data_IF_345408429116
#
_entry.id   IF_345408429116
#
_cell.length_a   1.000
_cell.length_b   1.000
_cell.length_c   1.000
_cell.angle_alpha   90.00
_cell.angle_beta   90.00
_cell.angle_gamma   90.00
#
_symmetry.space_group_name_H-M   'P 1'
#
loop_
_entity.id
_entity.type
_entity.pdbx_description
1 polymer ?
#
# COMPACT_ATOMS: atom_id res chain seq x y z
N UNK A 1 41.27 -15.37 -43.72
CA UNK A 1 39.42 -15.36 -43.92
C UNK A 1 39.05 -15.55 -42.44
N UNK A 2 38.39 -14.73 -42.23
CA UNK A 2 38.29 -14.39 -40.25
C UNK A 2 36.69 -14.37 -40.40
N UNK A 3 36.48 -16.13 -39.74
CA UNK A 3 35.22 -16.29 -39.69
C UNK A 3 34.62 -15.86 -38.38
N UNK A 4 33.75 -15.12 -38.32
CA UNK A 4 32.98 -14.10 -37.55
C UNK A 4 32.02 -15.05 -36.61
N UNK A 5 32.17 -16.13 -35.83
CA UNK A 5 31.23 -16.84 -35.15
C UNK A 5 31.06 -15.93 -34.49
N UNK A 6 29.21 -15.09 -34.80
CA UNK A 6 28.01 -15.13 -34.14
C UNK A 6 27.25 -16.13 -32.87
N UNK A 7 28.12 -15.84 -32.01
CA UNK A 7 27.53 -16.35 -30.70
C UNK A 7 26.11 -15.57 -30.96
N UNK A 8 25.38 -16.86 -31.30
CA UNK A 8 23.97 -16.45 -30.55
C UNK A 8 23.45 -16.16 -29.23
N UNK A 9 23.47 -15.34 -28.65
CA UNK A 9 22.97 -15.41 -27.19
C UNK A 9 21.68 -15.66 -27.41
N UNK A 10 21.45 -16.72 -26.50
CA UNK A 10 19.75 -17.04 -26.80
C UNK A 10 19.49 -16.10 -25.80
N UNK A 11 18.14 -15.00 -26.09
CA UNK A 11 17.75 -14.22 -25.38
C UNK A 11 16.72 -14.90 -24.54
N UNK A 12 17.58 -14.53 -23.07
CA UNK A 12 17.23 -15.19 -21.86
C UNK A 12 15.61 -14.49 -21.85
N UNK A 13 14.44 -15.46 -21.27
CA UNK A 13 13.25 -14.82 -21.46
C UNK A 13 13.43 -14.09 -20.03
N UNK A 14 14.30 -12.94 -19.30
CA UNK A 14 14.32 -12.22 -17.98
C UNK A 14 12.39 -12.41 -18.10
N UNK A 15 11.40 -12.25 -18.06
CA UNK A 15 9.67 -12.36 -17.89
C UNK A 15 9.68 -13.57 -17.39
N UNK A 16 10.35 -14.45 -17.81
CA UNK A 16 9.89 -16.26 -17.05
C UNK A 16 10.60 -16.31 -16.01
N UNK A 17 11.83 -16.07 -15.59
CA UNK A 17 12.93 -16.02 -14.98
C UNK A 17 11.92 -15.05 -13.74
N UNK A 18 11.89 -13.89 -13.95
CA UNK A 18 11.35 -13.21 -12.87
C UNK A 18 9.94 -13.29 -12.88
N UNK A 19 9.13 -14.48 -13.23
CA UNK A 19 7.57 -15.01 -13.06
C UNK A 19 7.89 -15.79 -12.00
N UNK A 20 9.57 -16.86 -11.92
CA UNK A 20 9.17 -17.72 -11.53
C UNK A 20 9.85 -17.37 -10.07
N UNK A 21 10.74 -16.08 -9.81
CA UNK A 21 11.77 -15.24 -8.45
C UNK A 21 10.40 -14.50 -7.97
N UNK A 22 9.13 -14.68 -8.33
CA UNK A 22 8.11 -13.78 -7.49
C UNK A 22 7.14 -15.04 -6.70
N UNK A 23 7.17 -14.70 -5.01
CA UNK A 23 6.52 -15.59 -4.66
C UNK A 23 5.28 -14.87 -3.88
N UNK A 24 3.97 -15.62 -3.64
CA UNK A 24 3.24 -14.97 -3.04
C UNK A 24 3.34 -15.01 -1.59
N UNK A 25 3.17 -13.90 -1.13
CA UNK A 25 3.07 -13.20 0.17
C UNK A 25 1.97 -13.40 1.41
N UNK A 26 2.28 -14.29 1.94
CA UNK A 26 1.45 -14.67 3.71
C UNK A 26 1.57 -13.13 4.35
N UNK A 27 0.42 -12.90 4.71
CA UNK A 27 0.20 -11.77 5.57
C UNK A 27 -0.26 -12.85 6.73
N UNK A 28 0.13 -12.84 7.64
CA UNK A 28 -0.36 -13.12 9.24
C UNK A 28 -1.30 -14.46 9.51
N UNK A 29 -1.21 -15.44 7.95
CA UNK A 29 -2.14 -16.49 7.55
C UNK A 29 -3.51 -15.95 7.41
N UNK A 30 -3.80 -14.26 6.99
CA UNK A 30 -5.19 -13.66 6.59
C UNK A 30 -5.40 -13.18 5.00
N UNK A 31 -4.07 -12.81 4.70
CA UNK A 31 -4.42 -12.14 2.96
C UNK A 31 -3.10 -12.72 2.78
N UNK A 32 -3.34 -13.51 1.62
CA UNK A 32 -2.26 -13.87 0.30
C UNK A 32 -2.57 -13.03 -0.92
N UNK A 33 -1.27 -12.36 -0.90
CA UNK A 33 -1.02 -11.67 -2.19
C UNK A 33 -0.13 -12.18 -3.14
N UNK A 34 -0.85 -12.53 -4.41
CA UNK A 34 -0.20 -13.08 -5.45
C UNK A 34 -0.50 -12.59 -6.82
N UNK A 35 0.90 -12.92 -7.51
CA UNK A 35 0.64 -12.68 -9.21
C UNK A 35 -0.75 -13.47 -10.04
N UNK A 36 -1.04 -13.05 -11.06
CA UNK A 36 -1.94 -13.59 -11.44
C UNK A 36 -1.85 -14.77 -11.83
N UNK A 37 -0.33 -15.65 -12.31
CA UNK A 37 -0.19 -16.83 -12.63
C UNK A 37 0.14 -17.50 -11.30
N UNK A 38 -0.02 -17.21 -10.31
CA UNK A 38 0.21 -17.98 -8.65
C UNK A 38 -1.23 -18.92 -8.86
N UNK A 39 -1.43 -19.83 -8.39
CA UNK A 39 -2.54 -21.01 -8.33
C UNK A 39 -3.59 -19.54 -6.75
N UNK A 40 -4.67 -19.78 -7.23
CA UNK A 40 -5.34 -19.11 -5.64
C UNK A 40 -5.25 -20.53 -4.75
N UNK A 41 -5.14 -20.20 -3.30
CA UNK A 41 -4.97 -20.73 -1.86
C UNK A 41 -6.38 -20.73 -1.45
N UNK A 42 -6.60 -21.78 -0.47
CA UNK A 42 -8.25 -21.80 0.37
C UNK A 42 -7.34 -21.35 1.62
N UNK A 43 -8.05 -20.63 2.41
CA UNK A 43 -7.60 -20.59 3.90
C UNK A 43 -7.63 -18.82 4.50
N UNK A 44 -7.15 -18.35 3.23
CA UNK A 44 -7.12 -16.96 3.47
C UNK A 44 -8.31 -16.17 3.42
N UNK A 45 -8.30 -15.22 4.53
CA UNK A 45 -9.40 -14.12 4.70
C UNK A 45 -9.81 -13.05 3.06
N UNK A 46 -8.28 -12.89 2.78
CA UNK A 46 -8.51 -12.16 1.69
C UNK A 46 -7.36 -13.12 0.71
N UNK A 47 -8.08 -13.08 -0.47
CA UNK A 47 -6.80 -12.55 -2.10
C UNK A 47 -6.38 -11.46 -2.79
N UNK A 48 -5.39 -11.28 -2.59
CA UNK A 48 -5.27 -9.77 -3.33
C UNK A 48 -4.04 -10.21 -4.86
N UNK A 49 -4.71 -9.64 -5.89
CA UNK A 49 -3.72 -10.03 -6.70
C UNK A 49 -3.28 -8.62 -7.26
N UNK A 50 -2.08 -8.91 -7.32
CA UNK A 50 -1.09 -7.73 -7.89
C UNK A 50 -0.17 -7.96 -9.23
N UNK A 51 -0.02 -7.69 -10.05
CA UNK A 51 0.81 -7.97 -11.09
C UNK A 51 1.68 -6.78 -10.70
N UNK A 52 3.19 -7.67 -10.28
CA UNK A 52 4.28 -7.11 -9.87
C UNK A 52 5.18 -6.22 -10.94
N UNK A 53 5.13 -5.18 -11.39
CA UNK A 53 5.82 -4.58 -12.06
C UNK A 53 7.29 -3.97 -11.15
N UNK A 54 8.15 -3.51 -11.25
CA UNK A 54 9.10 -3.13 -11.07
C UNK A 54 8.67 -1.58 -10.08
N UNK A 55 7.63 -1.40 -9.40
CA UNK A 55 7.08 -0.67 -8.80
C UNK A 55 7.01 -0.87 -7.00
N UNK A 56 7.14 -0.08 -6.53
CA UNK A 56 6.91 -0.59 -4.58
C UNK A 56 5.93 -1.01 -4.48
N UNK A 57 5.38 -1.96 -3.37
CA UNK A 57 4.37 -1.94 -2.93
C UNK A 57 3.80 -3.69 -3.51
N UNK A 58 4.96 -4.41 -3.90
CA UNK A 58 4.51 -5.67 -4.52
C UNK A 58 4.06 -6.68 -3.01
N UNK A 59 3.89 -6.10 -2.05
CA UNK A 59 3.41 -6.59 -0.82
C UNK A 59 4.77 -7.33 -0.03
N UNK A 60 5.64 -7.70 -0.62
CA UNK A 60 6.73 -8.04 -0.06
C UNK A 60 7.75 -7.09 1.28
N UNK A 61 7.24 -6.53 1.34
CA UNK A 61 8.33 -5.46 2.25
C UNK A 61 7.19 -5.54 3.85
N UNK A 62 8.15 -5.59 4.76
CA UNK A 62 7.19 -5.57 6.18
C UNK A 62 6.24 -4.85 6.53
N UNK A 63 6.79 -3.61 6.24
CA UNK A 63 5.87 -2.43 6.22
C UNK A 63 4.57 -2.34 5.40
N UNK A 64 4.67 -2.84 4.42
CA UNK A 64 3.12 -3.32 3.29
C UNK A 64 2.38 -4.28 4.28
N UNK A 65 2.97 -5.38 5.00
CA UNK A 65 2.23 -6.43 5.58
C UNK A 65 2.05 -5.53 6.70
N UNK A 66 2.15 -4.64 7.51
CA UNK A 66 1.80 -3.87 8.90
C UNK A 66 0.71 -3.47 8.62
N UNK A 67 0.69 -2.62 7.52
CA UNK A 67 -0.62 -1.71 7.24
C UNK A 67 -1.84 -2.89 6.64
N UNK A 68 -1.17 -3.63 5.66
CA UNK A 68 -2.47 -4.64 5.54
C UNK A 68 -3.14 -5.31 6.41
N UNK A 69 -2.15 -5.62 7.40
CA UNK A 69 -2.61 -6.31 8.61
C UNK A 69 -3.74 -5.65 9.56
N UNK A 70 -3.23 -4.47 10.11
CA UNK A 70 -3.78 -3.44 10.60
C UNK A 70 -5.24 -2.94 9.99
N UNK A 71 -5.01 -2.96 8.56
CA UNK A 71 -6.25 -2.40 7.64
C UNK A 71 -8.12 -3.90 7.84
N UNK A 72 -7.10 -5.22 8.07
CA UNK A 72 -7.80 -6.05 8.58
C UNK A 72 -8.58 -6.21 9.90
N UNK A 73 -7.86 -5.17 10.80
CA UNK A 73 -8.76 -4.99 12.30
C UNK A 73 -9.60 -3.98 12.15
N UNK A 74 -9.49 -2.73 11.08
CA UNK A 74 -10.85 -2.09 11.34
C UNK A 74 -12.14 -2.30 10.59
N UNK A 75 -13.10 -1.32 11.06
CA UNK A 75 -14.64 -1.78 10.29
C UNK A 75 -14.55 -0.70 9.04
N UNK A 76 -14.62 -1.07 7.99
CA UNK A 76 -13.98 -0.25 7.17
C UNK A 76 -15.73 -0.03 6.48
N UNK A 77 -16.23 -1.24 6.40
CA UNK A 77 -17.86 -1.33 5.28
C UNK A 77 -18.15 0.09 5.57
N UNK A 78 -18.61 0.52 4.21
CA UNK A 78 -19.28 1.90 3.84
C UNK A 78 -18.01 2.66 3.49
N UNK A 79 -17.01 3.00 4.67
CA UNK A 79 -15.92 4.01 4.76
C UNK A 79 -15.51 4.25 3.74
N UNK A 80 -14.78 5.48 3.63
CA UNK A 80 -14.14 6.55 2.41
C UNK A 80 -12.40 6.77 2.96
N UNK A 81 -11.66 6.00 2.07
CA UNK A 81 -10.64 5.99 2.84
C UNK A 81 -9.24 6.59 1.41
N UNK A 82 -8.45 6.63 1.62
CA UNK A 82 -7.02 7.36 1.15
C UNK A 82 -5.77 6.25 0.93
N UNK A 83 -5.41 5.48 0.43
CA UNK A 83 -4.33 5.35 0.02
C UNK A 83 -3.07 5.89 -0.57
N UNK A 84 -1.89 6.49 0.52
CA UNK A 84 -1.00 7.93 0.01
C UNK A 84 0.22 7.15 0.07
N UNK A 85 0.68 7.61 -1.01
CA UNK A 85 1.89 6.62 -1.83
C UNK A 85 1.44 5.38 -2.53
N UNK A 86 0.35 4.64 -3.30
CA UNK A 86 -0.34 3.55 -3.35
C UNK A 86 0.76 2.79 -4.16
N UNK A 87 1.65 2.90 -4.81
CA UNK A 87 2.54 2.16 -5.51
C UNK A 87 1.68 1.17 -6.77
N UNK A 88 1.44 -0.08 -5.87
CA UNK A 88 0.63 -1.20 -7.07
C UNK A 88 -0.73 -1.06 -6.27
N UNK A 89 -1.47 -0.10 -5.71
CA UNK A 89 -2.40 -0.29 -5.03
C UNK A 89 -2.61 -1.12 -4.20
N UNK A 90 -1.44 -2.24 -3.32
CA UNK A 90 -1.92 -2.98 -2.49
C UNK A 90 -2.99 -2.88 -1.38
N UNK A 91 -2.25 -1.80 -0.51
CA UNK A 91 -3.32 -1.48 0.35
C UNK A 91 -4.88 -0.76 0.21
N UNK A 92 -5.14 -0.03 -1.06
CA UNK A 92 -5.86 0.20 -1.47
C UNK A 92 -7.20 -0.84 -1.36
N UNK A 93 -6.85 -1.93 -2.15
CA UNK A 93 -7.13 -3.25 -2.44
C UNK A 93 -7.70 -3.70 -1.34
N UNK A 94 -6.83 -3.98 -0.18
CA UNK A 94 -6.79 -4.81 0.68
C UNK A 94 -8.65 -4.24 1.64
N UNK A 95 -7.95 -2.48 1.86
CA UNK A 95 -9.26 -2.31 2.37
C UNK A 95 -10.33 -1.77 1.38
N UNK A 96 -10.84 -1.73 0.16
CA UNK A 96 -11.50 -2.01 -0.66
C UNK A 96 -12.51 -3.75 -0.83
N UNK A 97 -11.44 -4.63 -0.40
CA UNK A 97 -11.79 -6.25 0.05
C UNK A 97 -12.82 -6.51 1.50
N UNK A 98 -12.18 -5.17 2.71
CA UNK A 98 -12.54 -5.42 3.85
C UNK A 98 -13.69 -4.07 4.10
N UNK A 99 -14.50 -3.90 2.54
CA UNK A 99 -15.64 -2.98 2.93
C UNK A 99 -15.78 -1.92 2.60
N UNK A 100 -14.74 -1.11 2.33
CA UNK A 100 -14.34 0.42 2.07
C UNK A 100 -15.10 0.52 0.98
N UNK A 101 -16.06 1.54 0.83
CA UNK A 101 -16.72 2.21 -0.04
C UNK A 101 -15.68 2.44 -1.41
N UNK A 102 -15.62 3.59 -1.09
CA UNK A 102 -14.22 4.41 -2.04
C UNK A 102 -12.86 3.82 -1.25
N UNK A 103 -11.57 3.92 -2.20
CA UNK A 103 -10.69 5.00 -1.97
C UNK A 103 -9.97 5.68 -3.24
N UNK A 104 -9.62 6.65 -2.77
CA UNK A 104 -8.97 7.23 -3.43
C UNK A 104 -7.25 6.92 -3.12
N UNK A 105 -6.33 6.73 -4.17
CA UNK A 105 -5.01 5.96 -4.43
C UNK A 105 -3.95 6.79 -5.08
N UNK A 106 -3.23 7.43 -4.43
CA UNK A 106 -2.33 8.81 -4.37
C UNK A 106 -1.00 8.40 -5.10
N UNK A 107 -0.11 8.41 -6.14
CA UNK A 107 0.95 8.47 -5.93
C UNK A 107 1.68 9.63 -6.78
N UNK A 108 2.94 9.87 -6.67
CA UNK A 108 3.53 11.32 -7.44
C UNK A 108 4.21 10.41 -8.89
N UNK A 109 4.45 9.12 -9.31
CA UNK A 109 4.95 8.23 -10.14
C UNK A 109 3.56 7.15 -11.33
N UNK A 110 3.53 8.09 -11.93
CA UNK A 110 3.10 7.76 -13.36
C UNK A 110 2.72 6.39 -13.78
N UNK A 111 3.77 5.13 -13.52
CA UNK A 111 3.64 4.03 -13.49
C UNK A 111 2.98 3.46 -12.32
N UNK A 112 3.24 4.16 -11.12
CA UNK A 112 2.46 3.57 -9.89
C UNK A 112 0.91 3.68 -10.00
N UNK A 113 0.36 4.95 -10.59
CA UNK A 113 -1.05 5.41 -10.80
C UNK A 113 -1.93 4.12 -11.75
N UNK A 114 -0.73 3.71 -12.75
CA UNK A 114 -0.99 3.18 -14.13
C UNK A 114 -1.09 2.02 -13.52
N UNK A 115 -0.21 0.98 -12.76
CA UNK A 115 -0.27 -0.05 -11.84
C UNK A 115 -1.50 -0.43 -11.24
N UNK A 116 -1.52 0.59 -10.27
CA UNK A 116 -2.59 0.53 -9.33
C UNK A 116 -4.11 0.54 -10.20
N UNK A 117 -4.06 1.34 -10.96
CA UNK A 117 -5.61 1.20 -11.63
C UNK A 117 -6.17 -0.56 -12.65
N UNK A 118 -4.69 -1.36 -13.15
CA UNK A 118 -4.58 -2.25 -13.00
C UNK A 118 -4.95 -3.08 -12.47
N UNK A 119 -4.45 -3.63 -11.33
CA UNK A 119 -4.21 -4.06 -10.33
C UNK A 119 -5.77 -4.11 -9.66
N UNK A 120 -6.17 -3.03 -9.72
CA UNK A 120 -7.94 -2.52 -8.69
C UNK A 120 -8.93 -3.12 -10.19
N UNK A 121 -8.10 -2.97 -11.19
CA UNK A 121 -9.44 -3.60 -11.85
C UNK A 121 -9.24 -5.59 -12.44
N UNK A 122 -7.97 -6.13 -12.38
CA UNK A 122 -7.36 -7.77 -12.00
C UNK A 122 -8.47 -8.02 -10.62
N UNK A 123 -8.79 -7.02 -9.62
CA UNK A 123 -9.22 -7.01 -8.42
C UNK A 123 -10.87 -7.42 -8.34
N UNK A 124 -11.41 -6.71 -9.70
CA UNK A 124 -12.68 -6.76 -9.63
C UNK A 124 -12.93 -5.30 -8.88
N UNK A 125 -12.36 -4.25 -8.71
CA UNK A 125 -12.58 -3.21 -7.60
C UNK A 125 -12.07 -1.69 -8.62
N UNK A 126 -12.15 -1.18 -9.93
CA UNK A 126 -11.84 -0.55 -10.47
C UNK A 126 -13.37 0.84 -10.23
N UNK A 127 -14.63 0.48 -9.51
CA UNK A 127 -15.72 1.65 -9.55
C UNK A 127 -15.28 1.92 -8.23
N UNK A 128 -14.28 1.05 -6.92
CA UNK A 128 -14.52 1.69 -5.54
C UNK A 128 -12.49 2.19 -5.70
N UNK A 129 -11.75 2.21 -5.95
CA UNK A 129 -10.43 2.30 -6.19
C UNK A 129 -10.24 3.56 -7.31
N UNK A 130 -10.31 4.99 -6.94
CA UNK A 130 -9.95 5.73 -7.63
C UNK A 130 -8.31 6.30 -7.76
N UNK A 131 -7.55 6.02 -8.55
CA UNK A 131 -6.04 6.12 -8.91
C UNK A 131 -5.93 7.50 -9.47
N UNK A 132 -5.11 7.88 -8.56
CA UNK A 132 -4.64 9.46 -9.16
C UNK A 132 -2.80 10.25 -8.90
N UNK A 133 -2.55 10.53 -10.02
CA UNK A 133 -1.18 11.34 -10.21
C UNK A 133 -1.30 12.34 -9.49
N UNK A 134 -0.41 12.27 -8.59
CA UNK A 134 -0.15 13.55 -7.48
C UNK A 134 0.41 13.41 -6.45
N UNK A 135 1.03 14.62 -5.77
CA UNK A 135 1.07 14.67 -3.87
C UNK A 135 -0.01 15.06 -2.95
N UNK A 136 0.12 15.39 -2.30
CA UNK A 136 -0.91 15.56 -0.88
C UNK A 136 -1.76 16.68 -1.29
N UNK A 137 -1.19 17.49 -2.12
CA UNK A 137 -1.98 18.18 -2.63
C UNK A 137 -3.51 18.15 -3.11
N UNK A 138 -3.41 16.70 -3.93
CA UNK A 138 -4.37 16.04 -4.45
C UNK A 138 -5.71 15.97 -3.63
N UNK A 139 -5.40 15.74 -2.14
CA UNK A 139 -6.44 15.67 -1.00
C UNK A 139 -6.58 16.61 -0.73
N UNK A 140 -6.35 17.85 -0.95
CA UNK A 140 -7.11 19.23 -0.50
C UNK A 140 -8.55 18.96 -0.42
N UNK A 141 -9.38 19.32 0.38
CA UNK A 141 -10.98 19.72 0.62
C UNK A 141 -11.56 18.23 0.82
N UNK A 142 -11.08 16.96 0.66
CA UNK A 142 -11.57 16.15 0.34
C UNK A 142 -12.12 15.74 1.58
N UNK A 143 -12.84 14.62 2.20
CA UNK A 143 -12.94 14.29 3.74
C UNK A 143 -12.49 12.22 3.81
N UNK A 144 -12.54 11.99 4.76
CA UNK A 144 -11.60 10.51 4.78
C UNK A 144 -12.02 10.00 5.93
N UNK A 145 -12.61 8.58 6.04
CA UNK A 145 -12.17 7.93 7.35
C UNK A 145 -11.43 7.70 7.73
N UNK A 146 -10.65 7.24 7.25
CA UNK A 146 -9.26 6.51 6.68
C UNK A 146 -8.38 6.61 6.08
N UNK A 147 -7.13 6.35 6.46
CA UNK A 147 -5.66 7.01 5.60
C UNK A 147 -5.14 5.75 5.88
N UNK A 148 -4.14 5.44 5.14
CA UNK A 148 -3.15 4.14 4.66
C UNK A 148 -2.11 4.95 4.21
N UNK A 149 -0.88 5.16 4.69
CA UNK A 149 0.24 6.31 4.14
C UNK A 149 1.70 5.42 4.63
N UNK A 150 2.18 4.68 3.40
CA UNK A 150 3.32 3.58 3.41
C UNK A 150 4.67 4.43 2.65
N UNK A 151 4.94 5.39 3.39
CA UNK A 151 6.13 6.44 2.46
C UNK A 151 7.17 6.39 3.85
N UNK A 152 8.10 7.44 3.23
CA UNK A 152 9.15 7.63 4.24
C UNK A 152 8.70 8.74 5.23
N UNK A 153 9.65 8.20 6.47
CA UNK A 153 10.00 9.36 7.74
C UNK A 153 9.39 11.17 7.28
N UNK A 154 9.93 11.15 6.67
CA UNK A 154 10.22 12.34 6.08
C UNK A 154 8.99 13.59 5.58
N UNK A 155 8.52 12.40 4.48
CA UNK A 155 7.51 12.98 3.85
C UNK A 155 6.01 12.82 4.77
N UNK A 156 6.21 11.81 5.83
CA UNK A 156 4.72 11.19 6.44
C UNK A 156 4.75 12.45 7.59
N UNK A 157 6.37 13.49 8.23
CA UNK A 157 6.07 14.04 8.83
C UNK A 157 5.52 15.51 8.35
N UNK A 158 6.40 16.06 6.90
CA UNK A 158 5.73 16.91 6.27
C UNK A 158 4.25 17.01 5.95
N UNK A 159 4.22 16.00 5.54
CA UNK A 159 1.84 15.97 5.20
C UNK A 159 1.15 15.43 6.07
N UNK A 160 1.27 14.80 7.32
CA UNK A 160 0.72 14.99 8.52
C UNK A 160 -0.62 16.04 8.82
N UNK A 161 -0.10 17.17 8.58
CA UNK A 161 -1.12 17.97 9.27
C UNK A 161 -2.32 18.79 7.92
N UNK A 162 -1.81 17.82 6.71
CA UNK A 162 -2.66 17.61 5.60
C UNK A 162 -3.89 15.99 5.87
N UNK A 163 -3.04 15.27 6.62
CA UNK A 163 -3.89 14.05 6.48
C UNK A 163 -4.86 14.57 7.97
N UNK A 164 -4.21 14.88 8.79
CA UNK A 164 -4.91 15.28 10.22
C UNK A 164 -6.35 16.57 9.44
N UNK A 165 -5.66 17.40 8.51
CA UNK A 165 -7.44 18.10 8.05
C UNK A 165 -8.33 17.00 7.33
N UNK A 166 -7.60 16.53 6.20
CA UNK A 166 -8.64 15.51 5.45
C UNK A 166 -9.05 14.42 6.64
N UNK A 167 -8.58 13.98 7.47
CA UNK A 167 -9.18 13.06 8.44
C UNK A 167 -10.75 13.70 8.53
N UNK A 168 -11.67 12.83 8.78
CA UNK A 168 -12.83 12.59 9.80
C UNK A 168 -12.57 12.47 11.27
N UNK A 169 -13.71 13.49 12.25
CA UNK A 169 -13.59 12.93 13.81
C UNK A 169 -13.76 11.77 13.63
N UNK A 170 -13.00 10.80 14.96
CA UNK A 170 -12.49 9.46 14.99
C UNK A 170 -11.91 9.08 13.82
N UNK A 171 -11.76 9.42 12.69
CA UNK A 171 -11.11 8.66 11.83
C UNK A 171 -9.60 8.16 12.36
N UNK A 172 -8.78 7.33 11.36
CA UNK A 172 -8.36 6.51 11.38
C UNK A 172 -7.21 6.41 10.64
N UNK A 173 -5.38 7.07 11.12
CA UNK A 173 -4.50 6.75 10.30
C UNK A 173 -3.24 5.56 10.56
N UNK A 174 -2.84 5.21 9.69
CA UNK A 174 -2.11 4.01 9.33
C UNK A 174 -0.59 4.50 9.04
N UNK A 175 0.10 4.94 9.70
CA UNK A 175 1.72 4.95 8.76
C UNK A 175 2.58 4.48 9.22
N UNK A 176 3.30 3.92 8.08
CA UNK A 176 4.75 2.86 7.74
C UNK A 176 5.51 3.71 6.77
N UNK A 177 6.72 2.77 6.58
CA UNK A 177 7.34 3.21 5.64
C UNK A 177 9.11 3.99 6.43
N UNK A 178 9.62 3.49 7.64
CA UNK A 178 9.77 4.06 8.37
C UNK A 178 10.48 3.02 9.75
N UNK A 179 11.42 2.81 10.37
CA UNK A 179 12.47 2.22 11.43
C UNK A 179 11.86 2.39 12.46
N UNK A 180 11.83 1.19 13.38
CA UNK A 180 11.41 1.61 15.18
C UNK A 180 12.02 2.40 16.13
N UNK A 181 12.65 3.00 15.25
CA UNK A 181 13.52 4.36 15.73
C UNK A 181 13.21 5.61 15.80
N UNK A 182 12.27 5.74 14.61
CA UNK A 182 11.37 6.85 14.01
C UNK A 182 10.31 6.99 14.67
N UNK A 183 9.76 6.08 15.53
CA UNK A 183 8.10 5.70 15.99
C UNK A 183 8.07 6.80 17.07
N UNK A 184 8.83 7.36 17.93
CA UNK A 184 9.08 8.73 18.62
C UNK A 184 8.45 9.96 18.20
N UNK A 185 9.59 10.01 17.12
CA UNK A 185 9.70 11.34 15.97
C UNK A 185 7.70 11.43 15.21
N UNK A 186 7.11 9.99 14.55
CA UNK A 186 5.94 10.35 14.27
C UNK A 186 5.18 10.43 15.13
N UNK A 187 5.10 9.67 16.30
CA UNK A 187 4.21 10.01 17.53
C UNK A 187 4.11 11.31 18.31
N UNK A 188 5.26 12.41 18.17
CA UNK A 188 5.39 13.57 18.58
C UNK A 188 4.55 14.25 17.19
N UNK A 189 4.87 14.30 15.96
CA UNK A 189 4.21 14.88 15.52
C UNK A 189 2.99 14.88 14.87
N UNK A 190 2.52 13.68 15.22
CA UNK A 190 0.62 13.12 15.21
C UNK A 190 -0.17 14.12 16.55
N UNK A 191 0.65 14.03 17.82
CA UNK A 191 0.14 14.38 18.71
C UNK A 191 0.21 16.12 18.38
N UNK A 192 0.82 16.77 17.95
CA UNK A 192 1.19 18.09 17.39
C UNK A 192 0.02 18.63 15.98
N UNK A 193 -0.28 17.68 15.61
CA UNK A 193 -1.29 17.58 14.78
C UNK A 193 -2.81 17.41 15.24
N UNK A 194 -2.69 16.89 16.48
CA UNK A 194 -4.14 16.89 17.26
C UNK A 194 -4.49 15.50 16.74
N UNK A 195 -3.46 14.53 16.13
CA UNK A 195 -4.01 12.68 16.32
C UNK A 195 -3.66 12.33 17.89
N UNK A 196 -4.10 11.21 17.92
CA UNK A 196 -4.00 10.65 19.27
C UNK A 196 -3.58 9.42 19.24
N UNK A 197 -2.38 8.47 19.27
CA UNK A 197 -1.37 7.07 19.37
C UNK A 197 -2.82 6.28 19.91
N UNK A 198 -2.68 5.36 19.34
CA UNK A 198 -3.29 4.05 19.43
C UNK A 198 -3.03 2.69 19.63
N UNK A 199 -2.12 2.34 18.20
CA UNK A 199 -1.18 1.48 18.65
C UNK A 199 0.10 1.20 17.88
N UNK A 200 1.35 1.04 18.27
CA UNK A 200 2.22 0.66 17.59
C UNK A 200 2.56 -1.54 17.03
N UNK A 201 2.99 -1.64 15.64
CA UNK A 201 3.19 -2.61 15.13
C UNK A 201 4.35 -2.45 14.63
N UNK A 202 5.15 -3.49 15.07
CA UNK A 202 6.65 -4.01 14.57
C UNK A 202 7.13 -5.55 14.05
N UNK A 203 7.95 -5.26 13.20
CA UNK A 203 8.43 -6.47 12.15
C UNK A 203 9.51 -6.02 11.19
N UNK A 204 10.44 -6.88 11.88
CA UNK A 204 11.98 -7.20 11.24
C UNK A 204 12.28 -5.65 11.29
N UNK A 205 12.36 -5.06 12.12
CA UNK A 205 13.16 -3.42 12.59
C UNK A 205 11.84 -2.39 11.96
N UNK A 206 11.35 -2.76 11.21
CA UNK A 206 10.33 -1.69 10.74
C UNK A 206 9.22 -1.56 11.47
N UNK A 207 8.22 -0.28 11.56
CA UNK A 207 7.43 -0.31 12.17
C UNK A 207 5.92 0.67 11.65
N UNK A 208 4.67 0.19 12.26
CA UNK A 208 3.59 1.13 11.57
C UNK A 208 3.07 1.93 13.28
N UNK A 209 2.80 3.04 12.93
CA UNK A 209 1.89 3.77 14.03
C UNK A 209 0.31 3.83 13.28
N UNK A 210 -0.31 3.49 14.31
CA UNK A 210 -1.77 4.00 13.98
C UNK A 210 -2.41 4.83 14.81
N UNK A 211 -2.88 5.96 14.55
CA UNK A 211 -2.99 7.67 15.40
C UNK A 211 -4.98 7.29 14.89
N UNK A 212 -5.56 8.65 15.57
CA UNK A 212 -6.97 8.58 15.61
C UNK A 212 -6.79 9.89 15.68
N UNK A 213 -7.92 11.06 14.89
CA UNK A 213 -8.40 11.98 15.18
C UNK A 213 -9.30 11.75 16.32
N UNK A 214 -9.18 13.08 17.50
CA UNK A 214 -10.16 13.01 18.62
C UNK A 214 -11.65 13.70 17.79
#
# INVERSE_FOLDING_TARGET
SDVYKRQAIESQNWNALWEQNFTPVDVDGRILIRAPFHASQPGYELEVVVMPRMAFGSGHHATTCLVASALCDLSLTGKRGLDMGCGTGVLAIVAAKRGAATVDAVDIDEWAEANCRENAAANGLAERIAPMLGDVSRIAGRKYDFIAANINRNILTMDMPAYAEALDTGGDLLMSGFLEEDVPVIEARARACGLEPVEVRRRDGWAMVHVKKA
#
